data_IF_836301665656
#
_entry.id   IF_836301665656
#
_cell.length_a   1.000
_cell.length_b   1.000
_cell.length_c   1.000
_cell.angle_alpha   90.00
_cell.angle_beta   90.00
_cell.angle_gamma   90.00
#
_symmetry.space_group_name_H-M   'P 1'
#
loop_
_entity.id
_entity.type
_entity.pdbx_description
1 polymer ?
#
# COMPACT_ATOMS: atom_id res chain seq x y z
N UNK A 1 45.95 38.12 -14.16
CA UNK A 1 44.49 37.95 -13.20
C UNK A 1 44.30 38.32 -12.27
N UNK A 2 44.05 39.54 -11.62
CA UNK A 2 43.32 39.77 -10.48
C UNK A 2 43.01 38.69 -9.87
N UNK A 3 43.27 38.71 -8.19
CA UNK A 3 42.68 37.96 -7.20
C UNK A 3 41.45 38.38 -7.33
N UNK A 4 40.70 39.04 -8.00
CA UNK A 4 39.35 39.71 -7.39
C UNK A 4 38.08 38.43 -8.30
N UNK A 5 38.89 38.18 -9.58
CA UNK A 5 38.35 36.95 -10.55
C UNK A 5 38.27 35.42 -10.23
N UNK A 6 39.48 35.16 -9.60
CA UNK A 6 39.57 34.16 -8.97
C UNK A 6 38.55 34.11 -7.38
N UNK A 7 38.28 34.54 -7.01
CA UNK A 7 37.26 35.03 -5.77
C UNK A 7 35.74 34.96 -6.48
N UNK A 8 35.61 35.11 -7.33
CA UNK A 8 34.01 35.38 -8.57
C UNK A 8 34.13 34.36 -8.78
N UNK A 9 35.10 33.26 -9.59
CA UNK A 9 34.62 31.90 -9.88
C UNK A 9 34.31 30.64 -9.50
N UNK A 10 35.23 31.30 -7.76
CA UNK A 10 34.94 30.32 -6.80
C UNK A 10 33.61 30.16 -5.94
N UNK A 11 33.10 31.56 -5.97
CA UNK A 11 31.93 31.18 -5.45
C UNK A 11 30.72 30.76 -6.51
N UNK A 12 30.95 31.10 -8.01
CA UNK A 12 30.26 30.43 -8.33
C UNK A 12 30.12 29.35 -9.02
N UNK A 13 31.38 28.79 -8.84
CA UNK A 13 31.36 27.32 -8.25
C UNK A 13 30.74 26.52 -7.33
N UNK A 14 30.59 27.36 -6.08
CA UNK A 14 30.10 26.90 -4.98
C UNK A 14 28.96 26.62 -5.65
N UNK A 15 28.40 27.66 -5.77
CA UNK A 15 26.46 27.74 -5.83
C UNK A 15 25.90 26.71 -6.83
N UNK A 16 26.91 26.13 -7.96
CA UNK A 16 26.38 25.22 -8.67
C UNK A 16 26.53 24.20 -8.10
N UNK A 17 26.86 23.59 -6.98
CA UNK A 17 27.15 22.42 -6.25
C UNK A 17 25.95 22.02 -5.18
N UNK A 18 25.42 23.16 -4.49
CA UNK A 18 23.59 23.09 -3.74
C UNK A 18 22.70 22.26 -4.79
N UNK A 19 23.13 21.00 -5.34
CA UNK A 19 21.80 20.29 -6.00
C UNK A 19 20.57 19.79 -4.34
N UNK A 20 19.58 20.42 -4.67
CA UNK A 20 18.67 20.14 -3.61
C UNK A 20 18.44 18.60 -3.61
N UNK A 21 18.87 18.24 -2.00
CA UNK A 21 18.56 16.60 -1.98
C UNK A 21 16.90 16.74 -2.30
N UNK A 22 16.49 15.87 -3.28
CA UNK A 22 15.16 15.54 -3.00
C UNK A 22 14.67 14.62 -2.05
N UNK A 23 14.03 15.17 -1.41
CA UNK A 23 13.85 14.31 0.10
C UNK A 23 12.66 12.94 -0.30
N UNK A 24 12.84 12.03 -0.74
CA UNK A 24 12.08 10.79 -1.11
C UNK A 24 11.04 10.84 0.36
N UNK A 25 9.74 10.65 -0.27
CA UNK A 25 9.01 10.25 1.38
C UNK A 25 9.48 9.02 1.82
N UNK A 26 8.85 8.76 2.50
CA UNK A 26 8.65 7.19 3.46
C UNK A 26 7.45 6.98 3.49
N UNK A 27 6.94 6.27 2.81
CA UNK A 27 5.47 5.30 2.21
C UNK A 27 5.14 3.73 3.05
N UNK A 28 4.67 3.50 3.96
CA UNK A 28 4.13 2.26 3.36
C UNK A 28 3.34 1.83 1.92
N UNK A 29 4.11 0.30 1.98
CA UNK A 29 3.25 0.00 0.43
C UNK A 29 3.19 -1.63 0.83
N UNK A 30 1.54 -2.35 0.77
CA UNK A 30 1.42 -3.16 0.20
C UNK A 30 0.56 -3.10 -1.43
N UNK A 31 0.97 -4.47 -1.88
CA UNK A 31 0.33 -5.03 -2.82
C UNK A 31 -0.42 -6.06 -3.03
N UNK A 32 -1.78 -6.42 -2.95
CA UNK A 32 -2.85 -6.99 -2.89
C UNK A 32 -3.46 -7.96 -4.06
N UNK A 33 -2.82 -9.25 -4.93
CA UNK A 33 -3.66 -9.56 -5.78
C UNK A 33 -4.72 -10.74 -5.39
N UNK A 34 -4.96 -11.25 -6.25
CA UNK A 34 -6.61 -11.77 -6.35
C UNK A 34 -6.56 -13.15 -5.21
N UNK A 35 -5.37 -13.79 -5.37
CA UNK A 35 -5.44 -15.01 -4.47
C UNK A 35 -4.28 -15.01 -3.55
N UNK A 36 -2.99 -13.87 -3.46
CA UNK A 36 -1.84 -13.88 -2.69
C UNK A 36 -1.49 -12.48 -2.69
N UNK A 37 -0.73 -12.03 -1.26
CA UNK A 37 0.35 -10.82 -1.72
C UNK A 37 1.29 -10.87 -2.71
N UNK A 38 1.00 -9.60 -3.57
CA UNK A 38 2.48 -9.55 -4.91
C UNK A 38 3.57 -9.16 -3.99
N UNK A 39 3.57 -8.19 -2.98
CA UNK A 39 4.29 -7.17 -2.36
C UNK A 39 4.12 -6.73 -0.87
N UNK A 40 5.24 -6.87 -0.07
CA UNK A 40 4.90 -5.82 1.16
C UNK A 40 3.86 -6.03 2.34
N UNK A 41 3.28 -7.59 2.53
CA UNK A 41 2.42 -8.28 3.51
C UNK A 41 2.40 -7.34 4.87
N UNK A 42 3.60 -7.14 5.40
CA UNK A 42 3.85 -6.11 6.70
C UNK A 42 4.21 -4.94 6.63
N UNK A 43 3.51 -4.59 5.25
CA UNK A 43 3.50 -2.53 4.60
C UNK A 43 5.23 -2.22 4.83
N UNK A 44 5.96 -3.01 4.60
CA UNK A 44 7.36 -1.92 4.67
C UNK A 44 7.92 -0.92 3.92
N UNK A 45 8.47 0.01 4.79
CA UNK A 45 8.80 1.14 4.23
C UNK A 45 9.38 1.51 3.34
N UNK A 46 8.71 2.45 1.77
CA UNK A 46 9.77 2.44 0.98
C UNK A 46 10.04 3.93 -0.08
N UNK A 47 10.98 4.45 -0.25
CA UNK A 47 11.51 5.87 -0.57
C UNK A 47 10.14 5.59 -2.11
N UNK A 48 9.26 6.97 -2.19
CA UNK A 48 8.78 7.04 -2.94
C UNK A 48 9.33 8.73 -3.79
N UNK A 49 8.69 8.84 -4.51
CA UNK A 49 9.14 10.34 -5.07
C UNK A 49 8.19 11.32 -4.90
N UNK A 50 6.64 11.09 -5.11
CA UNK A 50 5.68 12.09 -4.70
C UNK A 50 4.50 11.78 -4.75
N UNK A 51 3.66 10.55 -5.58
CA UNK A 51 2.40 10.09 -5.52
C UNK A 51 2.11 8.43 -5.34
N UNK A 52 1.08 8.24 -5.59
CA UNK A 52 0.55 6.94 -5.40
C UNK A 52 0.86 6.08 -6.38
N UNK A 53 0.82 6.72 -7.47
CA UNK A 53 1.45 5.64 -8.51
C UNK A 53 3.10 5.35 -8.20
N UNK A 54 3.77 6.35 -8.05
CA UNK A 54 4.98 6.52 -7.53
C UNK A 54 6.06 5.33 -6.11
N UNK A 55 4.36 5.07 -5.87
CA UNK A 55 4.33 4.08 -4.72
C UNK A 55 4.77 2.99 -4.92
N UNK A 56 3.51 2.96 -6.05
CA UNK A 56 3.73 1.56 -7.14
C UNK A 56 4.70 1.14 -7.72
N UNK A 57 5.30 2.10 -8.19
CA UNK A 57 6.22 2.21 -8.92
C UNK A 57 7.85 1.52 -7.80
N UNK A 58 7.48 2.42 -6.86
CA UNK A 58 9.26 1.52 -5.87
C UNK A 58 8.90 0.24 -5.20
N UNK A 59 7.36 0.15 -5.17
CA UNK A 59 6.85 -1.67 -4.79
C UNK A 59 7.62 -2.37 -6.02
N UNK A 60 7.04 -2.26 -7.21
CA UNK A 60 7.27 -2.70 -8.34
C UNK A 60 8.97 -3.43 -8.18
N UNK A 61 9.66 -2.25 -8.12
CA UNK A 61 10.95 -2.03 -7.86
C UNK A 61 11.56 -3.37 -6.94
N UNK A 62 11.19 -3.06 -5.51
CA UNK A 62 11.69 -3.90 -4.26
C UNK A 62 11.08 -5.65 -4.32
N UNK A 63 9.87 -5.26 -5.27
CA UNK A 63 8.98 -7.08 -5.28
C UNK A 63 9.57 -7.64 -5.82
N UNK A 64 10.17 -7.00 -7.39
CA UNK A 64 10.51 -7.24 -8.92
C UNK A 64 9.19 -8.64 -9.43
N UNK A 65 7.91 -7.27 -9.43
CA UNK A 65 6.94 -7.63 -10.22
C UNK A 65 6.87 -6.80 -11.39
N UNK A 66 6.02 -6.75 -12.13
CA UNK A 66 5.43 -5.96 -14.08
C UNK A 66 4.21 -5.27 -13.07
N UNK A 67 4.09 -3.94 -13.28
CA UNK A 67 3.03 -3.59 -13.99
C UNK A 67 2.65 -2.85 -15.36
N UNK A 68 1.80 -2.45 -15.42
CA UNK A 68 1.44 -1.44 -16.60
C UNK A 68 0.23 -0.63 -16.72
N UNK A 69 0.39 0.63 -16.88
CA UNK A 69 -0.35 1.68 -17.06
C UNK A 69 -1.00 1.92 -19.03
N UNK A 70 -2.05 1.97 -18.83
CA UNK A 70 -2.70 2.30 -20.06
C UNK A 70 -3.14 4.63 -19.20
N UNK A 71 -3.24 4.67 -20.70
CA UNK A 71 -3.57 6.49 -20.55
C UNK A 71 -5.12 6.07 -21.20
N UNK A 72 -6.05 6.79 -19.98
CA UNK A 72 -7.23 6.96 -20.58
C UNK A 72 -7.48 8.51 -20.75
N UNK A 73 -8.52 8.73 -20.75
CA UNK A 73 -9.35 10.15 -20.73
C UNK A 73 -9.38 10.54 -19.47
N UNK A 74 -9.50 9.50 -18.35
CA UNK A 74 -9.31 10.24 -17.03
C UNK A 74 -7.77 10.29 -16.01
N UNK A 75 -7.07 10.21 -17.01
CA UNK A 75 -5.85 10.30 -16.98
C UNK A 75 -5.02 8.57 -16.60
N UNK A 76 -3.69 8.61 -16.43
CA UNK A 76 -3.15 7.58 -16.01
C UNK A 76 -3.47 6.28 -15.39
N UNK A 77 -3.93 4.92 -15.95
CA UNK A 77 -5.16 4.27 -15.32
C UNK A 77 -3.91 2.36 -15.24
N UNK A 78 -3.67 1.79 -13.93
CA UNK A 78 -3.24 0.70 -13.79
C UNK A 78 -3.80 -0.32 -14.26
N UNK A 79 -3.73 -1.33 -15.16
CA UNK A 79 -4.73 -2.08 -16.11
C UNK A 79 -3.90 -3.39 -15.46
N UNK A 80 -2.69 -3.51 -15.22
CA UNK A 80 -2.11 -5.13 -14.82
C UNK A 80 -1.03 -4.67 -13.84
N UNK A 81 -1.04 -5.94 -12.89
CA UNK A 81 -0.16 -5.96 -11.96
C UNK A 81 0.27 -7.43 -11.98
N UNK A 82 1.81 -7.60 -11.97
CA UNK A 82 2.06 -8.95 -12.24
C UNK A 82 0.81 -9.67 -13.51
N UNK A 83 0.35 -10.70 -12.93
CA UNK A 83 -0.43 -11.64 -14.08
C UNK A 83 -1.81 -11.95 -14.24
N UNK A 84 -2.56 -10.71 -13.00
CA UNK A 84 -3.80 -9.90 -12.89
C UNK A 84 -3.95 -8.56 -14.04
N UNK A 85 -4.83 -9.09 -15.41
CA UNK A 85 -4.86 -8.19 -16.37
C UNK A 85 -6.37 -7.85 -16.19
N UNK A 86 -6.61 -6.09 -15.47
CA UNK A 86 -7.92 -6.05 -15.63
C UNK A 86 -9.04 -5.87 -16.63
N UNK A 87 -10.20 -6.32 -16.57
CA UNK A 87 -11.74 -6.40 -16.66
C UNK A 87 -12.52 -5.98 -16.79
N UNK A 88 -13.70 -6.30 -17.58
CA UNK A 88 -14.79 -5.13 -17.13
C UNK A 88 -15.39 -4.77 -15.81
N UNK A 89 -15.62 -6.04 -15.08
CA UNK A 89 -15.86 -6.13 -13.79
C UNK A 89 -14.64 -5.87 -12.25
N UNK A 90 -13.61 -6.26 -13.08
CA UNK A 90 -12.26 -6.24 -12.15
C UNK A 90 -11.01 -5.28 -12.68
N UNK A 91 -10.39 -4.90 -11.41
CA UNK A 91 -9.65 -3.87 -12.21
C UNK A 91 -8.19 -3.42 -10.76
N UNK A 92 -7.51 -3.00 -10.95
CA UNK A 92 -6.45 -2.23 -9.84
C UNK A 92 -7.10 -1.22 -8.98
N UNK A 93 -7.05 -0.94 -7.72
CA UNK A 93 -7.54 0.49 -7.59
C UNK A 93 -6.69 0.29 -5.85
N UNK A 94 -6.87 1.22 -5.19
CA UNK A 94 -5.77 1.88 -3.94
C UNK A 94 -6.44 2.33 -3.12
N UNK A 95 -5.98 2.53 -2.21
CA UNK A 95 -6.00 3.26 -0.64
C UNK A 95 -4.93 4.32 -0.39
N UNK A 96 -5.29 5.00 0.19
CA UNK A 96 -4.12 5.78 0.96
C UNK A 96 -4.74 6.40 2.49
N UNK A 97 -3.98 5.45 3.42
CA UNK A 97 -4.32 5.62 5.01
C UNK A 97 -5.58 5.20 5.34
N UNK A 98 -6.05 4.03 3.75
CA UNK A 98 -7.32 3.34 3.76
C UNK A 98 -8.65 4.06 3.68
N UNK A 99 -8.36 5.37 2.84
CA UNK A 99 -9.57 5.56 2.39
C UNK A 99 -9.36 5.60 0.59
N UNK A 100 -10.22 5.62 -0.49
CA UNK A 100 -10.55 5.51 -1.57
C UNK A 100 -9.92 6.69 -2.47
N UNK A 101 -9.39 7.50 -2.67
CA UNK A 101 -9.59 8.80 -3.53
C UNK A 101 -10.40 8.69 -4.76
N UNK A 102 -10.76 9.86 -5.43
CA UNK A 102 -11.54 10.08 -5.88
C UNK A 102 -10.87 10.24 -7.10
N UNK A 103 -9.84 10.58 -7.00
CA UNK A 103 -9.04 10.97 -8.50
C UNK A 103 -7.86 9.76 -8.42
N UNK A 104 -7.19 9.61 -9.79
CA UNK A 104 -6.40 8.88 -10.36
C UNK A 104 -4.63 8.92 -9.39
N UNK A 105 -4.18 8.04 -9.45
CA UNK A 105 -3.09 7.47 -8.71
C UNK A 105 -1.69 8.55 -9.03
N UNK A 106 -1.50 9.07 -9.87
CA UNK A 106 -0.76 10.07 -10.23
C UNK A 106 -1.07 11.74 -9.69
N UNK A 107 -2.03 12.03 -9.43
CA UNK A 107 -2.43 13.28 -8.59
C UNK A 107 -2.92 13.05 -7.17
N UNK A 108 -2.32 11.72 -6.52
CA UNK A 108 -2.72 11.52 -5.13
C UNK A 108 -1.42 11.99 -4.85
N UNK A 109 -0.97 13.08 -4.14
CA UNK A 109 0.30 13.69 -4.08
C UNK A 109 0.23 12.74 -2.09
N UNK A 110 1.55 12.26 -1.91
CA UNK A 110 1.56 11.50 -0.77
C UNK A 110 2.64 12.47 0.21
N UNK A 111 2.14 11.58 1.57
CA UNK A 111 3.15 12.65 2.60
C UNK A 111 4.58 11.32 3.16
N UNK A 112 5.14 11.65 3.88
CA UNK A 112 6.28 10.93 5.02
C UNK A 112 5.02 10.21 6.06
N UNK A 113 5.45 8.51 6.02
CA UNK A 113 4.53 7.90 6.60
C UNK A 113 2.81 7.28 6.72
N UNK A 114 3.08 8.19 5.25
CA UNK A 114 1.52 7.37 4.76
C UNK A 114 1.40 5.92 4.49
N UNK A 115 0.67 4.97 3.96
CA UNK A 115 0.44 4.23 4.11
C UNK A 115 -0.79 3.89 2.78
N UNK A 116 0.02 3.16 1.63
CA UNK A 116 -0.01 2.93 0.31
C UNK A 116 -0.55 1.33 0.06
N UNK A 117 -1.67 0.98 0.02
CA UNK A 117 -2.72 -0.29 -0.83
C UNK A 117 -3.09 -0.23 -1.81
N UNK A 118 -2.47 -1.02 -2.60
CA UNK A 118 -2.52 -1.48 -4.22
C UNK A 118 -3.47 -2.64 -4.20
N UNK A 119 -4.88 -2.56 -4.82
CA UNK A 119 -5.09 -4.05 -4.80
C UNK A 119 -6.08 -4.28 -5.57
N UNK A 120 -6.52 -6.14 -5.87
CA UNK A 120 -7.27 -6.56 -6.92
C UNK A 120 -8.86 -6.42 -6.31
N UNK A 121 -9.81 -5.86 -7.37
CA UNK A 121 -11.02 -5.43 -7.24
C UNK A 121 -12.05 -6.32 -8.23
N UNK A 122 -12.66 -7.47 -7.36
CA UNK A 122 -13.81 -7.38 -8.18
C UNK A 122 -15.47 -6.55 -8.07
N UNK A 123 -15.66 -5.74 -9.03
CA UNK A 123 -16.84 -5.03 -8.20
C UNK A 123 -18.42 -5.27 -8.82
N UNK A 124 -19.00 -5.13 -7.78
CA UNK A 124 -20.65 -5.47 -7.48
C UNK A 124 -21.55 -4.32 -7.96
N UNK A 125 -22.70 -4.94 -7.84
CA UNK A 125 -23.56 -3.84 -7.35
C UNK A 125 -23.36 -2.73 -6.26
N UNK A 126 -22.97 -3.10 -5.57
CA UNK A 126 -22.52 -2.36 -4.45
C UNK A 126 -20.89 -1.65 -3.70
N UNK A 127 -20.16 -1.95 -5.10
CA UNK A 127 -18.94 -0.97 -5.24
C UNK A 127 -17.95 -2.33 -4.82
N UNK A 128 -16.88 -1.31 -4.80
CA UNK A 128 -15.24 -3.21 -4.77
C UNK A 128 -15.43 -3.37 -2.85
N UNK A 129 -14.35 -4.64 -2.95
CA UNK A 129 -14.50 -5.49 -1.90
C UNK A 129 -14.28 -4.40 -0.90
N UNK A 130 -14.55 -4.43 0.64
CA UNK A 130 -13.90 -4.08 1.75
C UNK A 130 -12.56 -4.60 1.98
N UNK A 131 -11.41 -3.87 2.48
CA UNK A 131 -9.95 -4.06 2.92
C UNK A 131 -9.97 -4.60 4.04
N UNK A 132 -9.38 -5.51 4.73
CA UNK A 132 -9.20 -5.85 5.87
C UNK A 132 -7.89 -5.05 6.71
N UNK A 133 -8.14 -4.45 7.57
CA UNK A 133 -6.95 -4.23 8.65
C UNK A 133 -6.71 -5.23 9.63
N UNK A 134 -5.77 -5.59 10.10
CA UNK A 134 -5.15 -5.81 11.06
C UNK A 134 -4.83 -5.43 11.96
N UNK A 135 -4.57 -5.56 13.25
CA UNK A 135 -4.43 -4.79 14.94
C UNK A 135 -3.96 -5.34 15.40
N UNK A 136 -2.54 -5.14 16.36
CA UNK A 136 -2.97 -6.03 18.00
C UNK A 136 -4.17 -5.79 19.05
N UNK A 137 -4.43 -7.03 18.95
CA UNK A 137 -5.44 -6.30 20.71
C UNK A 137 -4.75 -5.99 21.98
N UNK A 138 -5.65 -5.62 23.16
CA UNK A 138 -4.91 -5.38 24.34
C UNK A 138 -4.45 -6.57 24.75
N UNK A 139 -4.35 -8.13 24.70
CA UNK A 139 -3.64 -8.66 25.04
C UNK A 139 -2.89 -9.16 23.82
N UNK A 140 -1.53 -10.37 24.81
CA UNK A 140 -0.45 -10.42 23.89
C UNK A 140 -1.01 -11.38 22.72
N UNK A 141 -0.66 -11.40 21.53
CA UNK A 141 -1.09 -12.56 21.01
C UNK A 141 -2.64 -12.51 20.47
N UNK A 142 -3.48 -12.10 21.02
CA UNK A 142 -4.39 -11.44 20.57
C UNK A 142 -4.77 -10.31 19.37
N UNK A 143 -5.18 -10.41 18.42
CA UNK A 143 -5.51 -9.68 17.09
C UNK A 143 -7.25 -9.07 16.80
N UNK A 144 -7.47 -8.03 16.38
CA UNK A 144 -8.98 -7.61 16.18
C UNK A 144 -8.64 -6.97 14.31
N UNK A 145 -9.52 -7.66 13.96
CA UNK A 145 -9.40 -7.90 12.46
C UNK A 145 -10.47 -6.64 11.58
N UNK A 146 -10.38 -5.45 11.36
CA UNK A 146 -11.29 -4.71 10.69
C UNK A 146 -11.70 -4.94 8.96
N UNK A 147 -12.92 -4.47 8.62
CA UNK A 147 -13.42 -4.60 7.27
C UNK A 147 -13.47 -3.03 7.34
N UNK A 148 -13.01 -2.25 6.17
CA UNK A 148 -12.56 -0.62 5.98
C UNK A 148 -13.45 -0.81 4.61
N UNK A 149 -14.13 0.03 4.36
CA UNK A 149 -14.86 0.66 3.36
C UNK A 149 -14.36 1.63 2.41
N UNK A 150 -14.82 2.16 1.61
CA UNK A 150 -13.86 2.94 0.56
C UNK A 150 -13.62 4.34 1.32
N UNK A 151 -14.74 4.13 1.67
CA UNK A 151 -15.05 5.72 2.94
C UNK A 151 -13.65 5.84 4.04
N UNK A 152 -13.09 4.64 4.35
CA UNK A 152 -12.19 4.28 5.37
C UNK A 152 -12.93 3.68 6.62
N UNK A 153 -14.38 3.85 6.67
CA UNK A 153 -14.97 3.25 7.53
C UNK A 153 -14.68 2.40 8.36
N UNK A 154 -14.60 1.76 9.55
CA UNK A 154 -14.00 0.63 10.44
C UNK A 154 -15.41 -0.08 10.54
N UNK A 155 -15.82 -1.29 10.37
CA UNK A 155 -16.27 -2.18 11.46
C UNK A 155 -15.00 -3.36 11.50
N UNK A 156 -16.01 -3.64 12.84
CA UNK A 156 -15.14 -5.42 13.10
C UNK A 156 -15.51 -6.37 11.90
N UNK A 157 -14.70 -7.30 11.94
CA UNK A 157 -14.65 -8.73 10.45
C UNK A 157 -14.90 -9.24 10.99
N UNK A 158 -16.42 -9.84 11.50
CA UNK A 158 -16.68 -10.61 12.22
C UNK A 158 -16.95 -12.10 10.90
N UNK A 159 -16.16 -13.05 11.51
CA UNK A 159 -16.07 -14.54 10.52
C UNK A 159 -14.68 -14.38 10.21
N UNK A 160 -14.26 -13.13 10.72
CA UNK A 160 -12.46 -13.11 9.16
C UNK A 160 -11.63 -14.35 9.90
N UNK A 161 -10.83 -14.99 9.49
CA UNK A 161 -9.54 -15.67 10.40
C UNK A 161 -8.51 -15.37 10.24
N UNK A 162 -7.86 -15.39 11.20
CA UNK A 162 -5.94 -15.06 11.59
C UNK A 162 -5.36 -16.50 11.22
N UNK A 163 -4.70 -16.29 10.47
CA UNK A 163 -3.55 -17.30 10.10
C UNK A 163 -1.96 -17.00 10.47
N UNK A 164 -1.54 -17.95 10.90
CA UNK A 164 -0.01 -17.72 11.23
C UNK A 164 0.42 -18.89 11.01
N UNK A 165 1.59 -19.35 9.95
CA UNK A 165 2.22 -20.66 9.44
C UNK A 165 0.61 -21.32 8.92
N UNK A 166 0.64 -22.93 9.50
CA UNK A 166 -0.39 -24.17 8.92
C UNK A 166 -1.54 -23.52 10.19
N UNK A 167 -1.36 -22.84 10.71
CA UNK A 167 -2.34 -22.80 11.51
C UNK A 167 -3.62 -21.30 11.27
N UNK A 168 -5.07 -21.40 12.33
CA UNK A 168 -5.94 -20.99 11.44
C UNK A 168 -6.88 -20.65 12.91
N UNK A 169 -7.40 -19.35 13.13
CA UNK A 169 -8.50 -19.20 13.92
C UNK A 169 -9.21 -18.04 13.60
N UNK A 170 -10.55 -18.56 14.00
CA UNK A 170 -11.45 -18.03 13.25
C UNK A 170 -12.20 -16.78 14.36
N UNK A 171 -11.94 -15.73 14.76
CA UNK A 171 -12.22 -14.53 14.64
C UNK A 171 -14.00 -13.75 14.40
N UNK A 172 -14.29 -14.58 15.27
CA UNK A 172 -16.33 -14.22 15.38
C UNK A 172 -16.82 -13.35 15.30
N UNK A 173 -16.24 -12.40 16.01
CA UNK A 173 -16.80 -11.08 16.10
C UNK A 173 -15.48 -9.95 15.80
N UNK A 174 -15.09 -10.68 15.17
CA UNK A 174 -13.76 -9.65 14.60
C UNK A 174 -12.34 -9.34 15.47
N UNK A 175 -12.68 -10.46 15.91
CA UNK A 175 -11.22 -10.49 17.55
C UNK A 175 -10.80 -12.19 17.66
N UNK A 176 -9.90 -12.90 18.14
CA UNK A 176 -9.45 -13.80 18.41
C UNK A 176 -8.29 -13.83 18.75
N UNK A 177 -7.93 -14.60 19.91
CA UNK A 177 -6.34 -15.01 20.07
C UNK A 177 -5.77 -16.05 19.57
N UNK A 178 -4.26 -16.09 19.17
CA UNK A 178 -3.95 -17.50 18.70
C UNK A 178 -2.51 -18.00 19.34
N UNK A 179 -2.76 -17.67 20.78
CA UNK A 179 -1.80 -18.08 21.93
C UNK A 179 -0.09 -17.63 20.99
N UNK A 180 1.01 -18.49 21.98
CA UNK A 180 2.19 -18.34 21.60
C UNK A 180 2.28 -18.84 20.38
N UNK A 181 2.92 -17.59 19.62
CA UNK A 181 3.40 -17.99 18.27
C UNK A 181 4.59 -17.47 17.36
N UNK A 182 5.02 -18.12 16.26
CA UNK A 182 6.08 -17.42 15.94
C UNK A 182 6.04 -17.21 14.24
N UNK A 183 6.60 -15.97 13.67
CA UNK A 183 5.76 -15.47 12.39
C UNK A 183 4.71 -14.87 12.02
N UNK A 184 4.77 -13.81 10.80
CA UNK A 184 3.63 -13.11 10.60
C UNK A 184 2.42 -13.29 10.76
N UNK A 185 1.17 -12.91 11.39
CA UNK A 185 0.09 -12.71 11.30
C UNK A 185 -1.12 -12.13 10.34
N UNK A 186 -1.65 -12.97 9.68
CA UNK A 186 -2.58 -12.10 8.50
C UNK A 186 -3.87 -12.64 8.61
N UNK A 187 -5.00 -11.64 8.04
CA UNK A 187 -6.93 -12.37 8.29
C UNK A 187 -7.06 -12.27 7.08
N UNK A 188 -7.83 -13.25 6.81
CA UNK A 188 -8.95 -13.26 5.46
C UNK A 188 -10.31 -13.44 5.75
N UNK A 189 -10.70 -12.74 5.24
CA UNK A 189 -12.74 -13.05 4.87
C UNK A 189 -12.89 -13.29 3.66
N UNK A 190 -13.58 -14.13 3.23
CA UNK A 190 -14.78 -14.03 1.99
C UNK A 190 -15.10 -12.68 1.35
N UNK A 191 -14.65 -12.86 -0.05
CA UNK A 191 -14.97 -11.23 0.08
C UNK A 191 -14.80 -9.68 0.23
N UNK A 192 -13.31 -9.84 0.81
CA UNK A 192 -12.55 -8.92 1.49
C UNK A 192 -11.28 -9.08 0.51
N UNK A 193 -10.58 -8.00 0.66
CA UNK A 193 -8.87 -7.78 0.22
C UNK A 193 -8.51 -8.28 1.89
N UNK A 194 -7.17 -8.65 1.76
CA UNK A 194 -6.76 -9.90 2.92
C UNK A 194 -5.83 -8.70 3.52
N UNK A 195 -5.48 -8.55 4.57
CA UNK A 195 -5.33 -7.77 5.75
C UNK A 195 -3.61 -7.39 5.70
N UNK A 196 -3.08 -6.89 6.27
CA UNK A 196 -1.54 -6.62 6.47
C UNK A 196 -0.92 -7.40 7.33
N UNK A 197 0.18 -7.34 7.40
CA UNK A 197 0.63 -9.09 8.62
C UNK A 197 1.22 -7.99 9.47
N UNK A 198 1.45 -8.42 10.71
CA UNK A 198 1.73 -7.91 11.95
C UNK A 198 2.75 -9.28 12.74
N UNK A 199 3.85 -9.23 13.47
CA UNK A 199 4.15 -10.02 13.98
C UNK A 199 4.13 -10.26 15.28
#
# INVERSE_FOLDING_TARGET
MSRRFVVLAAVIVAALLVVPAAFALRVHVRVEGKTRTIYGSAEPTLNVKANALDALDSASFAGEFYYHVTTTSFGPYVDQIGRYVAGATTGWVFKVNGVSPLVGADAVALKDGDTVLWYWATFGPSGGPPTLALKAGGKRNCYRVLAQNDAGKTTPASGARLHVGSRSVLARTGSACLGKHQGLVTATLKGAVRSNALK
#
